data_IF_812312134267
#
_entry.id   IF_812312134267
#
_cell.length_a   1.000
_cell.length_b   1.000
_cell.length_c   1.000
_cell.angle_alpha   90.00
_cell.angle_beta   90.00
_cell.angle_gamma   90.00
#
_symmetry.space_group_name_H-M   'P 1'
#
loop_
_entity.id
_entity.type
_entity.pdbx_description
1 polymer ?
#
# COMPACT_ATOMS: atom_id res chain seq x y z
N UNK A 1 11.06 3.67 -9.46
CA UNK A 1 10.38 3.62 -8.61
C UNK A 1 9.08 3.56 -9.49
N UNK A 2 8.03 2.75 -8.42
CA UNK A 2 6.39 3.11 -9.22
C UNK A 2 5.64 2.85 -8.51
N UNK A 3 5.04 4.09 -8.50
CA UNK A 3 3.34 4.06 -7.46
C UNK A 3 1.98 3.88 -8.78
N UNK A 4 0.71 3.26 -8.26
CA UNK A 4 0.06 2.72 -9.35
C UNK A 4 -1.24 2.27 -8.46
N UNK A 5 -2.39 3.01 -8.55
CA UNK A 5 -4.06 2.67 -8.25
C UNK A 5 -4.46 2.14 -9.39
N UNK A 6 -4.82 1.47 -8.51
CA UNK A 6 -5.79 -0.19 -9.68
C UNK A 6 -7.22 -0.59 -9.22
N UNK A 7 -8.17 -0.93 -9.93
CA UNK A 7 -9.18 -1.37 -9.55
C UNK A 7 -9.28 -2.46 -9.40
N UNK A 8 -8.45 -3.26 -10.10
CA UNK A 8 -8.50 -4.72 -10.81
C UNK A 8 -7.29 -5.70 -9.27
N UNK A 9 -7.81 -6.52 -8.76
CA UNK A 9 -7.05 -7.24 -8.31
C UNK A 9 -5.50 -7.86 -8.61
N UNK A 10 -4.75 -7.76 -7.76
CA UNK A 10 -3.72 -8.25 -7.83
C UNK A 10 -2.69 -9.27 -7.10
N UNK A 11 -1.82 -10.04 -7.61
CA UNK A 11 -1.02 -11.21 -7.00
C UNK A 11 0.17 -10.51 -6.02
N UNK A 12 0.41 -9.93 -5.29
CA UNK A 12 1.59 -9.12 -4.86
C UNK A 12 3.03 -9.95 -4.78
N UNK A 13 3.03 -10.93 -5.10
CA UNK A 13 4.15 -11.99 -5.03
C UNK A 13 4.48 -11.92 -6.34
N UNK A 14 3.25 -11.99 -7.70
CA UNK A 14 3.88 -12.03 -9.01
C UNK A 14 4.46 -10.41 -9.60
N UNK A 15 3.57 -9.35 -8.71
CA UNK A 15 4.18 -8.12 -9.23
C UNK A 15 5.18 -8.22 -8.52
N UNK A 16 6.13 -8.20 -7.84
CA UNK A 16 7.37 -8.19 -7.16
C UNK A 16 8.40 -8.70 -8.34
N UNK A 17 7.69 -9.88 -8.83
CA UNK A 17 8.81 -11.04 -9.32
C UNK A 17 8.91 -10.33 -10.73
N UNK A 18 7.75 -9.79 -11.43
CA UNK A 18 7.89 -9.12 -12.58
C UNK A 18 8.39 -7.64 -12.53
N UNK A 19 8.30 -6.64 -11.26
CA UNK A 19 8.73 -5.72 -11.25
C UNK A 19 10.34 -5.85 -10.96
N UNK A 20 11.31 -6.95 -10.33
CA UNK A 20 12.20 -7.59 -10.55
C UNK A 20 12.96 -7.83 -11.49
N UNK A 21 11.95 -8.73 -12.42
CA UNK A 21 12.79 -8.61 -13.94
C UNK A 21 12.66 -7.59 -14.81
N UNK A 22 12.26 -5.90 -14.43
CA UNK A 22 12.68 -4.94 -15.15
C UNK A 22 13.56 -4.01 -14.41
N UNK A 23 13.82 -4.69 -12.98
CA UNK A 23 14.31 -3.57 -11.93
C UNK A 23 15.94 -3.65 -12.89
N UNK A 24 16.87 -2.25 -13.28
CA UNK A 24 18.22 -2.07 -13.47
C UNK A 24 19.30 -1.87 -12.45
N UNK A 25 18.65 -2.68 -11.57
CA UNK A 25 19.47 -2.90 -9.95
C UNK A 25 19.87 -4.10 -9.85
N UNK A 26 19.67 -5.09 -10.78
CA UNK A 26 19.87 -6.71 -10.19
C UNK A 26 21.43 -7.19 -9.47
N UNK A 27 21.06 -7.52 -8.80
CA UNK A 27 23.09 -8.10 -8.28
C UNK A 27 23.29 -6.44 -7.07
N UNK A 28 22.56 -5.90 -7.05
CA UNK A 28 23.27 -4.47 -6.18
C UNK A 28 22.32 -4.29 -5.11
N UNK A 29 21.04 -5.16 -4.93
CA UNK A 29 20.35 -5.12 -3.08
C UNK A 29 20.57 -5.91 -2.76
N UNK A 30 20.66 -5.86 -1.81
CA UNK A 30 20.98 -6.60 -0.09
C UNK A 30 19.72 -7.49 0.18
N UNK A 31 18.93 -6.65 0.24
CA UNK A 31 17.88 -6.60 1.10
C UNK A 31 16.77 -6.35 0.26
N UNK A 32 15.18 -7.03 0.78
CA UNK A 32 13.77 -6.50 0.20
C UNK A 32 13.08 -6.71 1.02
N UNK A 33 12.48 -5.63 1.35
CA UNK A 33 11.42 -5.40 2.57
C UNK A 33 10.13 -5.18 1.88
N UNK A 34 8.78 -6.12 2.03
CA UNK A 34 7.65 -5.72 1.36
C UNK A 34 6.29 -5.62 2.66
N UNK A 35 5.46 -4.91 2.32
CA UNK A 35 4.43 -5.38 3.36
C UNK A 35 3.20 -5.25 2.30
N UNK A 36 2.40 -6.56 2.77
CA UNK A 36 1.08 -6.33 2.14
C UNK A 36 -0.01 -6.43 2.88
N UNK A 37 -1.19 -5.21 2.58
CA UNK A 37 -2.06 -4.94 3.18
C UNK A 37 -3.07 -6.02 2.66
N UNK A 38 -4.19 -6.92 3.45
CA UNK A 38 -4.89 -7.40 2.72
C UNK A 38 -6.69 -6.96 3.75
N UNK A 39 -7.96 -7.33 3.15
CA UNK A 39 -9.35 -7.05 3.57
C UNK A 39 -9.33 -7.90 4.63
N UNK A 40 -9.46 -7.73 5.80
CA UNK A 40 -9.84 -8.94 6.86
C UNK A 40 -11.55 -8.93 7.06
N UNK A 41 -12.06 -9.98 7.35
CA UNK A 41 -13.36 -9.92 7.77
C UNK A 41 -14.15 -8.93 9.17
N UNK A 42 -13.18 -8.34 9.43
CA UNK A 42 -13.55 -7.54 11.16
C UNK A 42 -13.00 -6.31 10.93
N UNK A 43 -14.06 -5.05 11.39
CA UNK A 43 -13.02 -4.21 11.85
C UNK A 43 -13.74 -3.40 13.30
N UNK A 44 -13.17 -2.86 14.09
CA UNK A 44 -13.63 -1.85 15.07
C UNK A 44 -14.10 -3.38 16.13
N UNK A 45 -14.51 -4.53 15.78
CA UNK A 45 -14.93 -5.63 16.78
C UNK A 45 -16.07 -6.24 15.84
N UNK A 46 -16.47 -5.32 14.42
CA UNK A 46 -18.09 -5.91 13.93
C UNK A 46 -17.28 -6.73 12.31
N UNK A 47 -17.99 -7.53 12.19
CA UNK A 47 -18.07 -8.65 11.18
C UNK A 47 -18.34 -7.83 9.80
N UNK A 48 -17.42 -7.81 8.27
CA UNK A 48 -17.17 -6.85 7.96
C UNK A 48 -17.53 -8.12 6.49
N UNK A 49 -18.65 -7.85 5.55
CA UNK A 49 -18.26 -8.68 4.42
C UNK A 49 -18.00 -8.03 2.86
N UNK A 50 -17.66 -6.88 3.06
CA UNK A 50 -17.06 -6.56 1.35
C UNK A 50 -16.69 -4.94 2.27
N UNK A 51 -16.24 -3.78 1.69
CA UNK A 51 -15.78 -2.51 1.37
C UNK A 51 -15.37 -2.18 0.32
N UNK A 52 -16.25 -0.77 -0.30
CA UNK A 52 -15.68 -0.32 -1.57
C UNK A 52 -15.03 1.14 -1.06
N UNK A 53 -13.76 1.25 -1.61
CA UNK A 53 -12.88 2.20 -1.22
C UNK A 53 -12.30 3.17 -2.53
N UNK A 54 -12.62 4.22 -2.14
CA UNK A 54 -13.13 5.56 -3.06
C UNK A 54 -11.24 6.61 -2.63
N UNK A 55 -10.80 7.55 -3.58
CA UNK A 55 -10.46 8.11 -3.57
C UNK A 55 -10.61 9.33 -4.97
N UNK A 56 -9.80 10.28 -4.52
CA UNK A 56 -9.97 11.63 -4.69
C UNK A 56 -8.47 11.62 -5.91
N UNK A 57 -8.64 11.32 -7.95
CA UNK A 57 -7.64 11.19 -8.62
C UNK A 57 -6.89 12.48 -8.09
N UNK A 58 -5.56 12.59 -8.90
CA UNK A 58 -4.54 13.78 -8.80
C UNK A 58 -4.18 13.94 -7.67
N UNK A 59 -5.30 14.07 -6.64
CA UNK A 59 -4.61 14.35 -4.96
C UNK A 59 -3.99 13.45 -4.56
N UNK A 60 -4.72 12.20 -4.30
CA UNK A 60 -4.05 10.93 -3.44
C UNK A 60 -2.61 10.31 -4.13
N UNK A 61 -3.01 10.58 -5.66
CA UNK A 61 -1.38 10.02 -6.44
C UNK A 61 -0.69 10.56 -5.94
N UNK A 62 -0.72 12.22 -5.95
CA UNK A 62 0.59 13.36 -5.73
C UNK A 62 1.04 13.26 -4.33
N UNK A 63 0.14 13.03 -3.16
CA UNK A 63 0.61 12.40 -1.86
C UNK A 63 0.92 11.05 -1.79
N UNK A 64 0.89 9.91 -2.36
CA UNK A 64 1.75 9.29 -2.93
C UNK A 64 3.08 9.24 -2.82
N UNK A 65 3.67 9.73 -4.36
CA UNK A 65 4.58 10.37 -4.91
C UNK A 65 5.22 11.20 -3.77
N UNK A 66 4.85 12.01 -3.07
CA UNK A 66 5.64 12.99 -2.06
C UNK A 66 5.82 12.18 -1.05
N UNK A 67 5.33 10.92 -0.62
CA UNK A 67 5.76 9.84 0.66
C UNK A 67 7.00 9.13 0.16
N UNK A 68 6.68 8.81 -1.17
CA UNK A 68 7.85 7.79 -1.92
C UNK A 68 8.95 8.39 -1.99
N UNK A 69 9.11 10.04 -2.56
CA UNK A 69 10.09 10.98 -2.49
C UNK A 69 10.54 10.85 -1.15
N UNK A 70 9.89 11.19 -0.30
CA UNK A 70 10.06 11.60 1.34
C UNK A 70 11.20 10.33 1.81
N UNK A 71 10.94 9.16 1.37
CA UNK A 71 11.19 7.75 1.33
C UNK A 71 12.61 7.60 1.39
N UNK A 72 12.59 8.23 -0.09
CA UNK A 72 14.07 8.08 -0.53
C UNK A 72 15.04 8.81 -0.29
N UNK A 73 14.49 10.63 0.28
CA UNK A 73 15.30 11.48 0.35
C UNK A 73 15.74 10.74 2.19
N UNK A 74 15.17 10.12 2.83
CA UNK A 74 15.11 9.57 3.94
C UNK A 74 16.12 8.42 4.59
N UNK A 75 15.66 7.68 3.35
CA UNK A 75 16.81 6.45 3.53
C UNK A 75 17.28 6.16 1.83
N UNK A 76 18.55 4.96 1.80
CA UNK A 76 19.46 4.93 0.75
C UNK A 76 18.31 3.24 -0.06
N UNK A 77 18.09 3.31 -0.99
CA UNK A 77 17.02 3.11 -1.70
C UNK A 77 17.20 2.75 -3.00
N UNK A 78 17.35 1.43 -3.23
CA UNK A 78 17.61 1.37 -4.85
C UNK A 78 16.34 1.54 -5.58
N UNK A 79 15.46 1.04 -4.86
CA UNK A 79 14.42 1.34 -5.86
C UNK A 79 12.78 0.81 -4.90
N UNK A 80 11.60 1.09 -5.20
CA UNK A 80 11.00 1.18 -4.34
C UNK A 80 9.40 1.25 -5.52
N UNK A 81 8.31 -0.07 -4.83
CA UNK A 81 6.78 -0.25 -5.63
C UNK A 81 5.69 -0.18 -4.39
N UNK A 82 4.87 0.95 -5.02
CA UNK A 82 3.82 1.06 -4.25
C UNK A 82 2.10 0.80 -5.12
N UNK A 83 1.17 -0.39 -4.87
CA UNK A 83 0.53 -0.80 -4.97
C UNK A 83 -0.62 -0.08 -4.48
N UNK A 84 -1.74 -0.02 -4.65
CA UNK A 84 -3.01 0.29 -3.77
C UNK A 84 -3.73 -0.17 -4.77
N UNK A 85 -5.43 -0.78 -4.61
CA UNK A 85 -6.65 -1.00 -5.05
C UNK A 85 -7.37 0.16 -4.25
N UNK A 86 -8.28 0.20 -5.22
CA UNK A 86 -9.49 0.92 -4.69
C UNK A 86 -10.36 0.48 -5.81
N UNK A 87 -12.08 0.73 -5.43
CA UNK A 87 -13.64 0.08 -5.91
C UNK A 87 -13.56 -1.38 -4.69
N UNK A 88 -14.50 -2.18 -5.20
CA UNK A 88 -14.97 -3.14 -4.77
C UNK A 88 -13.74 -3.90 -3.89
N UNK A 89 -13.83 -4.32 -2.71
CA UNK A 89 -12.66 -5.12 -2.32
C UNK A 89 -13.93 -5.62 -1.44
N UNK A 90 -13.27 -7.67 -1.65
CA UNK A 90 -14.08 -8.53 -0.65
C UNK A 90 -12.85 -9.31 0.00
N UNK A 91 -13.30 -10.02 1.20
CA UNK A 91 -12.34 -10.50 2.37
C UNK A 91 -11.75 -11.00 2.00
N UNK A 92 -10.28 -11.17 2.31
CA UNK A 92 -8.68 -11.60 1.76
C UNK A 92 -8.22 -11.22 0.80
N UNK A 93 -9.05 -9.99 -0.18
CA UNK A 93 -8.33 -9.26 -1.02
C UNK A 93 -7.19 -8.54 -0.80
N UNK A 94 -6.10 -8.40 -1.70
CA UNK A 94 -5.02 -7.42 -1.71
C UNK A 94 -5.32 -6.37 -1.66
N UNK A 95 -4.62 -5.28 -0.71
CA UNK A 95 -5.01 -3.91 -0.80
C UNK A 95 -4.41 -2.99 -1.43
N UNK A 96 -3.31 -3.02 -0.71
CA UNK A 96 -1.94 -2.94 -0.94
C UNK A 96 -0.40 -3.88 -0.46
N UNK A 97 0.36 -2.93 -1.67
CA UNK A 97 1.54 -3.66 -1.93
C UNK A 97 2.39 -2.54 -1.59
N UNK A 98 3.41 -2.53 -0.65
CA UNK A 98 4.75 -1.90 -0.66
C UNK A 98 6.11 -3.05 -0.90
N UNK A 99 7.08 -2.34 -1.78
CA UNK A 99 8.13 -3.24 -1.44
C UNK A 99 9.33 -2.06 -1.68
N UNK A 100 10.43 -2.42 -0.76
CA UNK A 100 11.34 -1.67 -0.98
C UNK A 100 12.88 -2.59 -1.36
N UNK A 101 13.55 -1.84 -1.82
CA UNK A 101 14.82 -2.94 -2.29
C UNK A 101 15.78 -1.50 -1.69
N UNK A 102 16.91 -2.36 -1.06
CA UNK A 102 18.30 -1.85 -0.60
C UNK A 102 19.87 -2.42 -0.62
N UNK A 103 20.39 -1.95 -0.53
CA UNK A 103 21.85 -2.88 -0.01
C UNK A 103 21.53 -3.61 1.49
N UNK A 104 20.91 -3.22 2.19
CA UNK A 104 21.29 -3.30 3.47
C UNK A 104 19.73 -3.76 4.19
N UNK A 105 19.84 -4.56 5.10
CA UNK A 105 17.92 -5.08 5.53
C UNK A 105 17.80 -3.69 6.23
N UNK A 106 18.46 -3.02 7.42
CA UNK A 106 17.59 -2.18 7.67
C UNK A 106 17.12 -0.85 6.81
N UNK A 107 17.69 -0.39 6.24
CA UNK A 107 16.73 0.02 5.40
C UNK A 107 16.23 -0.21 4.37
N UNK A 108 15.88 -1.19 4.18
CA UNK A 108 14.48 -1.86 3.38
C UNK A 108 13.04 -2.04 4.31
N UNK A 109 13.44 -2.58 5.85
CA UNK A 109 12.70 -2.56 7.00
C UNK A 109 12.24 -1.22 7.28
N UNK A 110 12.81 -0.28 7.42
CA UNK A 110 12.61 0.83 7.91
C UNK A 110 12.31 1.92 6.81
N UNK A 111 12.56 2.12 5.78
CA UNK A 111 11.40 2.52 4.85
C UNK A 111 10.17 2.07 4.41
N UNK A 112 9.94 0.48 4.07
CA UNK A 112 8.97 -0.03 4.29
C UNK A 112 7.43 0.16 5.36
N UNK A 113 8.15 0.53 6.80
CA UNK A 113 7.32 0.72 7.61
C UNK A 113 6.92 2.13 7.36
N UNK A 114 7.95 3.10 7.55
CA UNK A 114 7.73 4.46 6.97
C UNK A 114 6.76 5.11 5.63
N UNK A 115 6.69 4.38 5.28
CA UNK A 115 5.69 4.62 3.43
C UNK A 115 4.20 3.82 4.22
N UNK A 116 4.14 2.92 4.58
CA UNK A 116 3.04 2.49 5.06
C UNK A 116 2.40 3.47 6.43
N UNK A 117 2.96 3.88 7.47
CA UNK A 117 2.14 4.79 8.50
C UNK A 117 2.24 6.08 7.77
N UNK A 118 2.80 6.63 6.74
CA UNK A 118 3.12 7.96 5.96
C UNK A 118 1.46 7.98 4.91
N UNK A 119 1.45 7.08 4.49
CA UNK A 119 0.05 6.46 3.47
C UNK A 119 -1.06 6.85 4.49
N UNK A 120 -0.95 5.63 5.26
CA UNK A 120 -2.35 6.20 6.52
C UNK A 120 -2.73 7.51 7.54
N UNK A 121 -1.60 8.03 7.26
CA UNK A 121 -1.63 9.58 7.25
C UNK A 121 -2.00 10.23 6.75
N UNK A 122 -1.42 10.37 5.67
CA UNK A 122 -1.53 11.64 4.78
C UNK A 122 -2.62 11.34 2.63
N UNK A 123 -2.50 10.11 2.68
CA UNK A 123 -3.34 9.60 1.64
C UNK A 123 -4.39 9.89 1.89
N UNK A 124 -5.12 10.30 0.71
CA UNK A 124 -7.05 10.38 1.47
C UNK A 124 -7.75 9.00 0.62
N UNK A 125 -7.43 8.50 1.41
CA UNK A 125 -8.86 6.98 1.13
C UNK A 125 -10.07 6.87 2.02
N UNK A 126 -11.06 6.87 0.93
CA UNK A 126 -12.66 6.72 1.70
C UNK A 126 -13.01 5.38 1.71
N UNK A 127 -13.44 4.54 2.78
CA UNK A 127 -14.15 3.35 3.17
C UNK A 127 -15.34 3.97 3.32
N UNK A 128 -16.34 3.01 2.61
CA UNK A 128 -17.38 2.24 2.75
C UNK A 128 -17.67 0.74 3.12
N UNK A 129 -17.73 1.22 4.37
CA UNK A 129 -18.14 -0.64 4.36
C UNK A 129 -19.21 -1.17 4.81
N UNK A 130 -19.03 -2.17 3.72
CA UNK A 130 -20.82 -3.71 3.97
C UNK A 130 -21.33 -4.11 4.83
N UNK A 131 -21.92 -4.07 5.74
CA UNK A 131 -22.51 -4.90 6.90
C UNK A 131 -23.61 -5.80 7.10
N UNK A 132 -24.07 -6.78 7.39
CA UNK A 132 -25.28 -7.31 7.75
C UNK A 132 -26.61 -6.25 8.03
N UNK A 133 -26.10 -5.20 8.74
CA UNK A 133 -27.06 -3.88 9.15
C UNK A 133 -27.44 -3.14 8.17
N UNK A 134 -26.51 -2.57 7.03
CA UNK A 134 -26.55 -1.83 6.10
C UNK A 134 -25.37 -1.40 5.40
N UNK A 135 -24.52 -0.51 4.71
CA UNK A 135 -23.56 0.58 4.56
C UNK A 135 -23.22 1.55 5.09
N UNK A 136 -21.99 1.96 5.48
CA UNK A 136 -21.48 2.81 6.39
C UNK A 136 -20.15 3.30 6.21
N UNK A 137 -19.66 4.66 6.04
CA UNK A 137 -18.38 5.38 5.30
C UNK A 137 -17.55 4.93 6.91
N UNK A 138 -16.68 5.04 6.81
CA UNK A 138 -15.33 5.37 8.20
C UNK A 138 -15.81 6.57 8.20
N UNK A 139 -15.89 7.21 9.09
CA UNK A 139 -15.54 8.46 9.92
C UNK A 139 -14.08 8.99 9.64
N UNK A 140 -12.93 8.17 10.14
CA UNK A 140 -11.50 8.57 10.02
C UNK A 140 -10.89 7.00 10.28
N UNK A 141 -9.54 7.77 9.19
CA UNK A 141 -8.59 6.88 8.95
C UNK A 141 -8.17 6.41 10.30
N UNK A 142 -7.65 5.39 10.11
CA UNK A 142 -7.10 4.65 11.47
C UNK A 142 -5.72 5.63 11.18
N UNK A 143 -4.58 5.97 12.33
CA UNK A 143 -3.78 6.67 12.45
C UNK A 143 -2.84 5.56 11.86
N UNK A 144 -1.50 5.80 11.36
CA UNK A 144 -0.21 5.04 11.37
C UNK A 144 0.10 5.05 12.79
N UNK A 145 1.09 3.90 13.57
CA UNK A 145 1.65 3.75 14.74
C UNK A 145 2.92 4.98 14.63
#
# INVERSE_FOLDING_TARGET
>A
MKVSIREKTFNPFHEIENYEKNLRVTGKYGATAMFVGSMRDFNEGRKIDSMFLEYYPEMTEKHLYEILNDAKKKFTLLDLLLLHRVGQIEVGDHIVLIATWSEHRKEAFDSCRFIMEELKTRAPFWKKEKTSTGDHWVKKNTPGF
#
